data_IF_387979038422
#
_entry.id   IF_387979038422
#
_cell.length_a   1.000
_cell.length_b   1.000
_cell.length_c   1.000
_cell.angle_alpha   90.00
_cell.angle_beta   90.00
_cell.angle_gamma   90.00
#
_symmetry.space_group_name_H-M   'P 1'
#
loop_
_entity.id
_entity.type
_entity.pdbx_description
1 polymer ?
#
# COMPACT_ATOMS: atom_id res chain seq x y z
N UNK A 1 5.82 0.71 -4.19
CA UNK A 1 5.30 -1.07 -4.35
C UNK A 1 5.30 -1.49 -2.85
N UNK A 2 5.51 -1.41 -1.73
CA UNK A 2 4.81 -2.03 -0.63
C UNK A 2 4.75 -0.82 0.07
N UNK A 3 3.50 -1.23 0.98
CA UNK A 3 3.00 -0.35 2.27
C UNK A 3 2.75 -1.36 3.78
N UNK A 4 3.01 -0.90 4.51
CA UNK A 4 2.74 -1.95 5.64
C UNK A 4 1.33 -2.14 5.48
N UNK A 5 0.36 -1.77 5.27
CA UNK A 5 -1.24 -2.75 4.15
C UNK A 5 -0.92 -3.36 3.82
N UNK A 6 -0.19 -3.25 2.60
CA UNK A 6 -0.06 -4.65 1.71
C UNK A 6 0.69 -5.86 2.49
N UNK A 7 1.56 -5.55 3.23
CA UNK A 7 2.83 -6.83 3.90
C UNK A 7 1.36 -7.47 4.65
N UNK A 8 0.71 -6.17 5.51
CA UNK A 8 -0.30 -7.06 6.53
C UNK A 8 -1.49 -7.94 5.84
N UNK A 9 -2.05 -7.56 4.92
CA UNK A 9 -3.15 -7.69 4.00
C UNK A 9 -2.78 -9.44 3.65
N UNK A 10 -1.85 -9.50 3.16
CA UNK A 10 -0.94 -10.89 2.30
C UNK A 10 -0.61 -11.77 3.37
N UNK A 11 -0.22 -11.18 4.44
CA UNK A 11 0.60 -12.53 5.55
C UNK A 11 -0.94 -12.51 6.30
N UNK A 12 -1.45 -11.68 6.73
CA UNK A 12 -2.53 -11.83 8.01
C UNK A 12 -3.83 -13.01 6.97
N UNK A 13 -4.13 -12.64 5.40
CA UNK A 13 -4.91 -13.38 4.92
C UNK A 13 -4.32 -14.90 4.83
N UNK A 14 -2.95 -14.65 4.73
CA UNK A 14 -2.18 -16.40 4.23
C UNK A 14 -2.80 -17.29 5.63
N UNK A 15 -2.33 -16.57 7.12
CA UNK A 15 -2.32 -16.89 8.08
C UNK A 15 -3.83 -17.39 8.74
N UNK A 16 -5.05 -16.41 8.34
CA UNK A 16 -6.26 -16.78 8.52
C UNK A 16 -6.68 -18.27 7.91
N UNK A 17 -5.39 -18.51 6.51
CA UNK A 17 -6.23 -19.93 5.47
C UNK A 17 -5.35 -20.88 5.97
N UNK A 18 -4.40 -20.67 7.27
CA UNK A 18 -3.73 -21.66 7.75
C UNK A 18 -2.74 -22.28 6.77
N UNK A 19 -1.83 -21.23 5.88
CA UNK A 19 -1.11 -20.92 5.13
C UNK A 19 0.30 -20.20 5.30
N UNK A 20 0.20 -19.77 6.48
CA UNK A 20 1.15 -19.13 7.55
C UNK A 20 1.39 -19.24 8.97
N UNK A 21 2.03 -19.08 9.58
CA UNK A 21 2.20 -18.82 10.95
C UNK A 21 1.87 -17.10 11.34
N UNK A 22 1.21 -17.06 12.67
CA UNK A 22 1.29 -15.70 13.46
C UNK A 22 2.92 -15.64 13.46
N UNK A 23 3.47 -15.56 13.34
CA UNK A 23 5.03 -15.26 13.49
C UNK A 23 5.27 -14.69 12.09
N UNK A 24 4.99 -15.58 11.25
CA UNK A 24 5.19 -14.80 9.95
C UNK A 24 4.52 -13.35 9.48
N UNK A 25 3.52 -13.25 9.90
CA UNK A 25 2.86 -12.16 9.76
C UNK A 25 3.32 -10.84 11.29
N UNK A 26 3.98 -11.10 11.74
CA UNK A 26 4.86 -10.19 12.88
C UNK A 26 6.44 -9.83 12.19
N UNK A 27 7.08 -11.17 11.55
CA UNK A 27 8.66 -10.72 11.01
C UNK A 27 8.17 -9.87 9.69
N UNK A 28 7.27 -10.15 8.77
CA UNK A 28 6.79 -9.50 8.02
C UNK A 28 6.71 -8.00 8.22
N UNK A 29 5.91 -7.56 9.62
CA UNK A 29 5.63 -6.02 9.69
C UNK A 29 6.77 -5.40 10.60
N UNK A 30 7.67 -6.49 10.92
CA UNK A 30 8.80 -6.07 11.89
C UNK A 30 9.55 -5.57 11.02
N UNK A 31 9.76 -5.47 9.70
CA UNK A 31 10.12 -4.50 8.59
C UNK A 31 10.11 -3.43 8.34
N UNK A 32 8.76 -2.42 8.59
CA UNK A 32 8.35 -1.66 8.92
C UNK A 32 8.48 -0.58 9.62
N UNK A 33 8.72 -0.99 11.11
CA UNK A 33 9.05 -0.59 12.40
C UNK A 33 9.51 -1.46 13.28
N UNK A 34 10.07 -0.95 14.53
CA UNK A 34 10.47 -2.55 15.37
C UNK A 34 9.61 -2.43 16.35
N UNK A 35 8.28 -1.44 16.56
CA UNK A 35 7.12 -1.31 17.58
C UNK A 35 5.78 -1.28 17.13
N UNK A 36 5.02 -2.20 16.58
CA UNK A 36 3.72 -2.10 16.37
C UNK A 36 2.48 -1.60 17.53
N UNK A 37 2.02 -1.05 17.39
CA UNK A 37 0.37 -0.42 18.24
C UNK A 37 -0.70 -0.84 17.43
N UNK A 38 -1.84 -1.55 18.26
CA UNK A 38 -3.19 -0.98 17.88
C UNK A 38 -4.30 -0.55 18.52
N UNK A 39 -4.97 0.52 18.62
CA UNK A 39 -6.01 1.35 19.26
C UNK A 39 -7.62 1.64 18.17
N UNK A 40 -8.47 1.61 19.30
CA UNK A 40 -9.78 1.64 18.32
C UNK A 40 -9.85 3.79 18.18
N UNK A 41 -10.50 3.80 17.33
CA UNK A 41 -10.94 5.13 17.16
C UNK A 41 -12.39 5.27 17.71
N UNK A 42 -13.12 4.15 17.78
CA UNK A 42 -14.77 4.63 18.39
C UNK A 42 -14.71 3.31 19.10
N UNK A 43 -15.85 3.61 20.09
CA UNK A 43 -16.86 2.47 21.01
C UNK A 43 -17.20 1.48 20.28
N UNK A 44 -17.79 1.40 18.83
CA UNK A 44 -17.97 0.32 18.03
C UNK A 44 -16.68 -0.61 17.66
N UNK A 45 -16.27 0.14 17.16
CA UNK A 45 -14.60 -0.92 16.48
C UNK A 45 -14.12 -1.43 18.15
N UNK A 46 -13.96 -0.50 19.42
CA UNK A 46 -13.66 -1.17 20.64
C UNK A 46 -14.42 -2.47 20.86
N UNK A 47 -15.67 -1.90 20.58
CA UNK A 47 -16.95 -3.46 21.05
C UNK A 47 -16.58 -4.60 20.02
N UNK A 48 -16.32 -3.94 18.61
CA UNK A 48 -16.22 -5.20 17.86
C UNK A 48 -14.77 -6.25 17.59
N UNK A 49 -13.54 -5.66 18.42
CA UNK A 49 -12.30 -6.00 18.38
C UNK A 49 -11.70 -6.45 19.79
N UNK A 50 -12.29 -5.63 20.99
CA UNK A 50 -11.93 -6.29 22.50
C UNK A 50 -10.46 -5.14 22.54
N UNK A 51 -10.55 -3.93 22.28
CA UNK A 51 -9.60 -3.12 22.11
C UNK A 51 -10.00 -1.79 23.45
N UNK A 52 -8.82 -1.24 23.96
CA UNK A 52 -9.32 -0.35 24.91
C UNK A 52 -9.96 0.76 24.54
N UNK A 53 -10.95 0.93 25.43
CA UNK A 53 -11.52 2.71 25.17
C UNK A 53 -12.49 3.03 25.87
N UNK A 54 -12.61 4.87 26.15
CA UNK A 54 -11.71 5.73 25.76
C UNK A 54 -10.35 5.86 26.11
N UNK A 55 -9.81 5.30 26.79
CA UNK A 55 -8.21 5.34 27.36
C UNK A 55 -7.39 4.62 25.96
N UNK A 56 -6.23 5.73 25.22
CA UNK A 56 -5.75 5.05 24.09
C UNK A 56 -4.08 4.92 24.81
N UNK A 57 -4.63 3.28 25.38
CA UNK A 57 -3.56 2.40 25.68
C UNK A 57 -3.02 1.55 23.90
N UNK A 58 -1.51 2.04 24.27
CA UNK A 58 -1.05 1.43 22.74
C UNK A 58 -0.71 -0.34 23.04
N UNK A 59 -1.81 -0.87 22.34
CA UNK A 59 -1.69 -2.08 22.38
C UNK A 59 -0.81 -2.84 21.29
N UNK A 60 0.39 -4.04 21.56
CA UNK A 60 1.48 -4.91 21.12
C UNK A 60 0.81 -5.06 19.74
N UNK A 61 1.45 -5.74 19.00
CA UNK A 61 1.85 -6.54 17.78
C UNK A 61 0.89 -7.45 17.99
N UNK A 62 0.88 -8.42 19.13
CA UNK A 62 -0.23 -9.62 19.45
C UNK A 62 -1.43 -8.66 19.55
N UNK A 63 -1.89 -7.51 19.87
CA UNK A 63 -2.78 -7.59 20.21
C UNK A 63 -3.41 -7.03 18.56
N UNK A 64 -2.75 -6.77 17.70
CA UNK A 64 -3.30 -6.94 16.46
C UNK A 64 -3.70 -8.00 15.59
N UNK A 65 -3.50 -9.02 15.90
CA UNK A 65 -3.20 -10.35 15.29
C UNK A 65 -4.82 -10.96 16.17
N UNK A 66 -4.95 -10.74 17.15
CA UNK A 66 -6.01 -11.04 18.11
C UNK A 66 -7.27 -9.94 17.60
N UNK A 67 -7.46 -8.87 17.06
CA UNK A 67 -8.39 -7.68 16.41
C UNK A 67 -8.52 -8.52 15.06
N UNK A 68 -7.37 -8.57 14.56
CA UNK A 68 -7.89 -9.41 12.63
C UNK A 68 -8.87 -10.48 13.09
N UNK A 69 -8.51 -11.30 13.86
CA UNK A 69 -9.13 -12.66 14.11
C UNK A 69 -10.75 -12.44 14.52
N UNK A 70 -10.03 -11.57 15.44
CA UNK A 70 -12.13 -11.44 15.95
C UNK A 70 -12.78 -10.68 14.58
N UNK A 71 -12.21 -9.71 13.71
CA UNK A 71 -13.29 -9.25 13.28
C UNK A 71 -13.38 -9.81 12.17
N UNK A 72 -12.33 -11.06 11.78
CA UNK A 72 -12.78 -11.63 10.12
C UNK A 72 -13.81 -13.00 10.39
N UNK A 73 -13.61 -13.16 12.18
CA UNK A 73 -14.74 -14.74 12.56
C UNK A 73 -14.10 -15.93 11.95
N UNK A 74 -14.87 -16.98 12.35
CA UNK A 74 -14.77 -18.09 12.09
C UNK A 74 -15.41 -18.37 10.75
N UNK A 75 -15.01 -19.33 10.00
CA UNK A 75 -15.34 -19.50 8.62
C UNK A 75 -15.39 -19.43 7.77
N UNK A 76 -14.62 -18.21 7.61
CA UNK A 76 -14.24 -17.95 5.86
C UNK A 76 -13.91 -18.72 5.21
N UNK A 77 -14.60 -18.32 3.78
CA UNK A 77 -14.44 -19.14 2.64
C UNK A 77 -13.76 -17.97 1.54
N UNK A 78 -13.39 -17.00 1.91
CA UNK A 78 -12.54 -16.12 0.69
C UNK A 78 -12.11 -15.35 1.84
N UNK A 79 -10.53 -14.26 0.88
CA UNK A 79 -9.97 -13.66 1.88
C UNK A 79 -10.55 -12.54 2.88
N UNK A 80 -10.44 -12.39 4.05
CA UNK A 80 -11.80 -11.74 4.73
C UNK A 80 -10.77 -10.07 4.52
N UNK A 81 -9.53 -9.97 4.71
CA UNK A 81 -8.92 -8.68 4.63
C UNK A 81 -8.75 -8.42 3.60
N UNK A 82 -9.40 -7.05 2.92
CA UNK A 82 -9.38 -6.21 1.85
C UNK A 82 -8.35 -5.49 1.93
N UNK A 83 -7.18 -5.07 0.84
CA UNK A 83 -6.70 -3.60 0.63
C UNK A 83 -7.15 -2.59 -0.22
N UNK A 84 -7.38 -1.60 0.66
CA UNK A 84 -7.31 -0.31 -0.45
C UNK A 84 -5.92 0.56 -0.19
N UNK A 85 -5.76 1.50 -1.93
CA UNK A 85 -4.96 2.33 -1.94
C UNK A 85 -5.22 3.97 -2.42
N UNK A 86 -6.32 4.37 -1.35
CA UNK A 86 -7.00 5.65 -2.04
C UNK A 86 -5.87 6.89 -2.21
N UNK A 87 -6.25 7.61 -3.53
CA UNK A 87 -5.91 8.98 -3.40
C UNK A 87 -6.79 9.57 -3.31
N UNK A 88 -6.59 11.45 -3.64
CA UNK A 88 -7.57 12.49 -3.62
C UNK A 88 -8.17 12.23 -5.13
N UNK A 89 -9.72 12.12 -5.07
CA UNK A 89 -10.28 12.12 -6.23
C UNK A 89 -10.56 10.70 -6.61
N UNK A 90 -9.76 9.75 -6.04
CA UNK A 90 -10.39 7.78 -6.48
C UNK A 90 -9.99 6.93 -4.94
N UNK A 91 -11.39 6.97 -3.92
CA UNK A 91 -11.00 6.78 -3.10
C UNK A 91 -12.23 4.97 -2.70
N UNK A 92 -12.07 4.52 -3.97
CA UNK A 92 -12.78 2.88 -4.19
C UNK A 92 -12.42 2.17 -3.58
N UNK A 93 -13.50 1.14 -2.57
CA UNK A 93 -13.11 0.42 -1.89
C UNK A 93 -13.26 0.87 -0.35
N UNK A 94 -13.16 2.34 -0.07
CA UNK A 94 -13.58 2.61 1.49
C UNK A 94 -15.36 3.28 1.48
N UNK A 95 -15.73 3.08 2.98
CA UNK A 95 -17.09 3.44 2.78
C UNK A 95 -17.53 4.88 2.75
N UNK A 96 -17.87 5.33 1.78
CA UNK A 96 -18.29 7.05 1.83
C UNK A 96 -18.67 7.79 2.65
N UNK A 97 -17.71 8.86 3.57
CA UNK A 97 -18.40 10.02 4.09
C UNK A 97 -18.28 10.07 5.53
N UNK A 98 -17.06 8.76 5.90
CA UNK A 98 -16.45 8.60 7.21
C UNK A 98 -15.38 8.89 7.23
N UNK A 99 -14.78 9.10 8.91
CA UNK A 99 -13.55 9.41 9.21
C UNK A 99 -12.50 8.41 8.68
N UNK A 100 -12.68 7.07 8.84
CA UNK A 100 -12.32 6.18 7.78
C UNK A 100 -11.44 6.51 6.82
N UNK A 101 -12.66 7.00 5.96
CA UNK A 101 -12.26 7.03 4.75
C UNK A 101 -11.19 8.38 4.54
N UNK A 102 -11.55 9.53 5.19
CA UNK A 102 -10.36 11.07 5.41
C UNK A 102 -9.20 10.24 5.70
N UNK A 103 -9.11 9.63 6.73
CA UNK A 103 -7.62 9.29 7.43
C UNK A 103 -6.97 8.07 6.56
N UNK A 104 -7.80 7.04 6.11
CA UNK A 104 -6.60 6.61 5.11
C UNK A 104 -7.03 7.19 3.54
N UNK A 105 -6.85 8.03 2.73
CA UNK A 105 -6.93 9.12 2.10
C UNK A 105 -5.61 9.50 2.92
N UNK A 106 -5.28 9.80 3.68
CA UNK A 106 -4.66 11.35 4.41
C UNK A 106 -3.32 10.00 4.07
N UNK A 107 -3.24 8.67 5.05
CA UNK A 107 -2.17 7.90 4.83
C UNK A 107 -1.61 7.31 3.74
N UNK A 108 -3.00 7.28 2.41
CA UNK A 108 -2.64 6.70 1.01
C UNK A 108 -2.92 5.06 1.15
N UNK A 109 -3.30 4.53 2.16
CA UNK A 109 -3.41 3.39 2.32
C UNK A 109 -4.37 2.73 3.66
N UNK A 110 -5.26 1.73 3.34
CA UNK A 110 -6.13 1.14 4.45
C UNK A 110 -6.11 -0.31 4.25
N UNK A 111 -7.02 -0.94 5.17
CA UNK A 111 -7.51 -2.21 5.27
C UNK A 111 -8.63 -2.15 5.62
N UNK A 112 -9.75 -3.37 5.30
CA UNK A 112 -11.41 -3.18 5.33
C UNK A 112 -11.09 -4.70 5.68
N UNK A 113 -11.45 -4.99 7.19
CA UNK A 113 -11.74 -6.62 7.09
C UNK A 113 -13.15 -6.77 6.90
N UNK A 114 -13.75 -7.58 6.87
CA UNK A 114 -15.13 -8.37 6.40
C UNK A 114 -15.26 -9.31 7.28
N UNK A 115 -16.07 -9.42 8.30
CA UNK A 115 -16.75 -10.60 8.78
C UNK A 115 -17.57 -10.42 9.99
N UNK A 116 -17.13 -10.95 11.15
CA UNK A 116 -17.96 -11.02 12.27
C UNK A 116 -18.39 -9.51 13.05
N UNK A 117 -17.48 -8.98 12.55
CA UNK A 117 -17.37 -7.29 12.95
C UNK A 117 -16.36 -6.24 11.65
N UNK A 118 -17.46 -5.69 10.80
CA UNK A 118 -16.23 -4.95 10.27
C UNK A 118 -15.80 -3.83 10.68
N UNK A 119 -14.78 -3.64 10.29
CA UNK A 119 -13.36 -2.89 10.42
C UNK A 119 -12.97 -2.38 9.44
N UNK A 120 -12.31 -0.85 9.78
CA UNK A 120 -11.22 -0.31 8.55
C UNK A 120 -10.03 -0.03 9.14
N UNK A 121 -8.09 -0.15 8.92
CA UNK A 121 -7.95 0.02 9.35
C UNK A 121 -6.60 1.03 8.98
N UNK A 122 -6.42 1.94 9.51
CA UNK A 122 -5.30 2.85 8.72
C UNK A 122 -3.61 3.02 9.26
N UNK A 123 -2.56 2.62 8.97
CA UNK A 123 -1.24 2.46 9.44
C UNK A 123 -1.00 4.41 10.17
N UNK A 124 -0.24 4.40 10.74
CA UNK A 124 0.75 5.69 10.68
C UNK A 124 1.77 5.40 11.63
N UNK A 125 2.83 6.11 10.67
CA UNK A 125 4.05 5.98 10.87
C UNK A 125 4.86 7.12 12.76
N UNK A 126 5.13 6.46 13.47
CA UNK A 126 5.61 6.91 14.31
C UNK A 126 7.26 7.47 14.31
N UNK A 127 7.53 8.71 14.54
CA UNK A 127 9.10 9.01 14.56
C UNK A 127 9.62 9.48 15.96
N UNK A 128 10.68 9.34 15.87
CA UNK A 128 10.98 9.95 17.68
C UNK A 128 12.02 11.52 17.44
N UNK A 129 10.74 11.81 17.92
CA UNK A 129 10.88 13.91 17.68
C UNK A 129 11.87 14.02 18.28
N UNK A 130 12.92 13.50 19.75
CA UNK A 130 14.27 13.89 20.36
C UNK A 130 15.24 13.33 19.29
N UNK A 131 15.44 13.15 18.08
CA UNK A 131 16.81 12.67 17.61
C UNK A 131 16.66 13.48 16.49
N UNK A 132 17.81 14.38 17.10
CA UNK A 132 18.71 15.86 16.67
C UNK A 132 19.52 15.44 16.02
N UNK A 133 20.16 14.23 15.82
CA UNK A 133 21.45 14.06 15.28
C UNK A 133 21.51 14.64 13.47
N UNK A 134 21.76 15.63 13.33
CA UNK A 134 21.83 15.92 11.74
C UNK A 134 22.25 15.23 10.59
N UNK A 135 22.86 13.60 11.01
CA UNK A 135 23.90 12.93 10.12
C UNK A 135 23.26 11.92 9.74
N UNK A 136 22.02 11.48 10.68
CA UNK A 136 21.31 10.35 10.34
C UNK A 136 19.76 10.86 10.19
N UNK A 137 19.01 10.46 9.18
CA UNK A 137 17.52 10.72 8.71
C UNK A 137 16.50 9.60 9.58
N UNK A 138 16.10 9.61 10.62
CA UNK A 138 15.61 8.50 11.64
C UNK A 138 14.98 7.76 11.37
N UNK A 139 14.81 6.59 11.04
CA UNK A 139 13.57 5.67 10.02
C UNK A 139 12.76 5.76 11.41
N UNK A 140 11.11 4.91 11.09
CA UNK A 140 10.39 5.02 12.02
C UNK A 140 10.42 4.22 13.32
N UNK A 141 10.20 4.65 14.26
CA UNK A 141 10.10 4.45 15.88
C UNK A 141 9.12 3.37 16.19
N UNK A 142 8.14 3.48 15.59
CA UNK A 142 6.81 2.53 15.91
C UNK A 142 5.47 2.66 14.76
N UNK A 143 4.58 2.04 14.31
CA UNK A 143 3.91 1.95 13.36
C UNK A 143 2.52 1.38 14.03
N UNK A 144 1.13 2.76 14.30
CA UNK A 144 0.19 2.83 14.93
C UNK A 144 -0.77 2.10 13.93
N UNK A 145 -2.09 1.30 14.36
CA UNK A 145 -2.78 0.64 13.79
C UNK A 145 -4.18 1.67 14.40
N UNK A 146 -4.57 2.57 13.93
CA UNK A 146 -5.83 2.69 14.04
C UNK A 146 -7.41 2.20 13.54
N UNK A 147 -8.12 1.78 14.66
CA UNK A 147 -9.38 0.83 13.77
C UNK A 147 -10.33 1.40 14.39
N UNK A 148 -11.05 1.53 13.07
CA UNK A 148 -12.70 2.19 12.97
C UNK A 148 -13.87 1.19 12.44
N UNK A 149 -14.67 1.25 13.40
CA UNK A 149 -16.25 0.80 12.81
C UNK A 149 -16.26 1.06 11.71
N UNK A 150 -16.82 0.69 10.55
CA UNK A 150 -17.20 0.42 9.41
C UNK A 150 -18.49 -0.14 9.02
N UNK A 151 -19.26 0.46 8.48
CA UNK A 151 -20.98 -0.24 7.71
C UNK A 151 -20.78 -1.61 7.54
N UNK A 152 -21.20 -2.70 7.72
CA UNK A 152 -21.45 -3.72 7.61
C UNK A 152 -21.88 -3.86 5.88
N UNK A 153 -21.84 -2.52 5.07
CA UNK A 153 -22.29 -2.88 3.12
C UNK A 153 -21.12 -3.43 2.88
N UNK A 154 -21.44 -4.43 2.28
CA UNK A 154 -20.86 -4.89 0.98
C UNK A 154 -20.37 -4.06 0.44
N UNK A 155 -19.05 -3.48 0.38
CA UNK A 155 -18.23 -2.51 -0.53
C UNK A 155 -17.73 -3.58 -1.91
N UNK A 156 -18.71 -3.74 -3.28
CA UNK A 156 -17.82 -4.51 -3.94
C UNK A 156 -16.88 -4.20 -3.79
N UNK A 157 -15.42 -4.88 -4.20
CA UNK A 157 -14.39 -5.15 -4.09
C UNK A 157 -14.43 -4.71 -5.74
N UNK A 158 -13.26 -3.03 -6.27
CA UNK A 158 -13.28 -2.81 -8.06
C UNK A 158 -12.22 -4.18 -8.04
N UNK A 159 -13.08 -5.24 -8.51
CA UNK A 159 -12.20 -6.14 -9.00
C UNK A 159 -11.51 -5.96 -10.32
N UNK A 160 -10.49 -6.02 -10.35
CA UNK A 160 -9.14 -5.15 -11.53
C UNK A 160 -9.10 -7.08 -11.93
N UNK A 161 -9.47 -7.42 -13.17
CA UNK A 161 -8.54 -8.69 -13.59
C UNK A 161 -7.31 -8.47 -13.49
N UNK A 162 -6.48 -9.40 -12.93
CA UNK A 162 -5.04 -9.15 -13.13
C UNK A 162 -4.16 -9.34 -14.53
N UNK A 163 -4.88 -9.99 -15.37
CA UNK A 163 -4.53 -9.72 -17.14
C UNK A 163 -4.83 -8.01 -17.82
N UNK A 164 -5.94 -7.95 -17.25
CA UNK A 164 -6.43 -6.76 -17.53
C UNK A 164 -5.54 -5.67 -17.02
N UNK A 165 -5.11 -5.49 -15.90
CA UNK A 165 -4.37 -4.72 -14.53
C UNK A 165 -2.53 -4.73 -16.19
N UNK A 166 -2.34 -5.99 -16.15
CA UNK A 166 -1.08 -6.21 -16.78
C UNK A 166 -0.83 -5.88 -18.24
N UNK A 167 -2.09 -5.47 -18.83
CA UNK A 167 -1.88 -5.28 -20.19
C UNK A 167 -2.41 -3.73 -20.43
N UNK A 168 -2.81 -2.86 -19.39
CA UNK A 168 -3.16 -1.41 -18.77
C UNK A 168 -2.07 -0.53 -18.61
N UNK A 169 -1.03 -1.45 -17.72
CA UNK A 169 0.68 -0.80 -17.51
C UNK A 169 1.19 -1.34 -18.63
N UNK A 170 1.33 -2.05 -19.32
CA UNK A 170 2.38 -2.24 -20.38
C UNK A 170 1.87 -1.06 -21.67
N UNK A 171 0.51 -1.05 -21.66
CA UNK A 171 0.03 0.40 -22.30
C UNK A 171 0.48 1.55 -22.24
N UNK A 172 -0.03 1.99 -20.61
CA UNK A 172 0.40 3.66 -20.46
C UNK A 172 1.81 3.05 -20.53
N UNK A 173 2.68 2.62 -20.16
CA UNK A 173 4.24 2.92 -19.96
C UNK A 173 4.42 3.02 -21.52
N UNK A 174 4.04 2.67 -22.17
CA UNK A 174 4.57 2.78 -23.66
C UNK A 174 3.74 4.38 -24.33
N UNK A 175 2.81 4.68 -23.84
CA UNK A 175 2.37 5.57 -24.17
C UNK A 175 2.74 7.21 -23.70
N UNK A 176 3.59 6.70 -22.25
CA UNK A 176 4.12 7.58 -21.29
C UNK A 176 5.75 7.54 -22.15
N UNK A 177 6.13 6.87 -22.61
CA UNK A 177 7.37 6.74 -23.02
C UNK A 177 7.48 7.49 -24.54
N UNK A 178 6.38 7.32 -24.98
CA UNK A 178 5.89 7.84 -26.75
C UNK A 178 5.89 9.63 -26.38
N UNK A 179 5.29 9.92 -25.25
CA UNK A 179 4.98 11.40 -25.32
C UNK A 179 5.89 12.18 -24.58
N UNK A 180 6.83 11.58 -23.34
CA UNK A 180 8.19 12.21 -23.18
C UNK A 180 9.50 11.87 -23.96
N UNK A 181 9.09 11.00 -24.92
CA UNK A 181 10.30 10.90 -26.27
C UNK A 181 10.08 12.20 -27.17
N UNK A 182 8.91 12.49 -27.80
CA UNK A 182 8.34 13.42 -28.47
C UNK A 182 8.77 14.91 -27.61
N UNK A 183 8.43 14.99 -26.12
CA UNK A 183 9.57 16.01 -25.59
C UNK A 183 10.72 16.68 -25.11
N UNK A 184 11.69 15.62 -25.51
CA UNK A 184 12.99 15.18 -25.68
C UNK A 184 13.99 15.23 -27.04
N UNK A 185 12.97 14.98 -28.30
CA UNK A 185 13.25 15.67 -29.06
C UNK A 185 13.44 17.06 -29.44
N UNK A 186 13.39 18.03 -28.68
CA UNK A 186 13.79 19.56 -28.87
C UNK A 186 14.45 19.92 -27.66
N UNK A 187 14.93 18.86 -26.49
CA UNK A 187 15.74 19.42 -25.31
C UNK A 187 17.55 19.38 -25.75
N UNK A 188 17.94 20.00 -25.13
CA UNK A 188 19.46 19.84 -24.76
C UNK A 188 20.05 18.41 -24.16
N UNK A 189 21.03 17.62 -24.69
CA UNK A 189 21.02 16.80 -23.33
C UNK A 189 21.53 17.09 -21.99
N UNK A 190 20.92 16.91 -21.12
CA UNK A 190 21.26 17.55 -19.75
C UNK A 190 21.78 16.70 -18.76
N UNK A 191 23.19 16.98 -18.24
CA UNK A 191 23.57 15.56 -17.53
C UNK A 191 22.83 15.80 -15.89
N UNK A 192 22.24 14.86 -16.30
CA UNK A 192 21.07 14.39 -15.13
C UNK A 192 22.01 13.16 -14.56
N UNK A 193 21.89 13.70 -12.94
CA UNK A 193 22.54 12.57 -11.81
C UNK A 193 21.82 11.41 -12.74
N UNK A 194 22.61 9.86 -12.04
CA UNK A 194 22.53 8.74 -12.55
C UNK A 194 21.13 8.25 -12.28
N UNK A 195 20.39 8.37 -13.23
CA UNK A 195 18.69 7.98 -12.71
C UNK A 195 18.87 6.68 -12.67
N UNK A 196 19.29 6.04 -13.24
CA UNK A 196 18.99 4.27 -13.04
C UNK A 196 19.63 3.84 -11.88
N UNK A 197 20.87 4.43 -11.35
CA UNK A 197 21.27 4.44 -10.08
C UNK A 197 20.34 4.57 -8.54
N UNK A 198 19.70 5.75 -9.17
CA UNK A 198 18.60 6.17 -8.23
C UNK A 198 17.35 5.38 -8.13
N UNK A 199 17.27 4.81 -9.53
CA UNK A 199 15.39 3.71 -9.35
C UNK A 199 16.28 2.66 -8.71
N UNK A 200 17.53 2.05 -9.39
CA UNK A 200 17.51 0.65 -8.55
C UNK A 200 17.83 1.13 -7.07
N UNK A 201 18.63 1.89 -6.40
CA UNK A 201 18.67 2.77 -4.62
C UNK A 201 16.68 2.48 -4.39
N UNK A 202 16.19 3.67 -4.99
CA UNK A 202 14.90 3.06 -4.53
C UNK A 202 13.63 1.62 -5.01
N UNK A 203 14.43 0.66 -5.88
CA UNK A 203 13.79 -0.70 -5.69
C UNK A 203 14.53 -1.84 -4.72
N UNK A 204 15.87 -1.36 -4.52
CA UNK A 204 16.56 -2.19 -3.14
C UNK A 204 15.77 -1.68 -1.96
N UNK A 205 15.82 -0.82 -1.25
CA UNK A 205 15.17 -0.57 -0.17
C UNK A 205 13.64 -1.27 0.07
N UNK A 206 13.28 -1.94 -1.25
CA UNK A 206 11.75 -2.13 -1.29
C UNK A 206 12.51 -3.94 -1.14
N UNK A 207 13.24 -4.88 -1.74
CA UNK A 207 13.74 -6.02 -1.47
C UNK A 207 13.93 -7.20 -0.05
N UNK A 208 13.42 -6.26 0.65
CA UNK A 208 13.29 -6.49 2.50
C UNK A 208 12.04 -7.44 1.93
N UNK A 209 11.31 -6.75 1.99
CA UNK A 209 9.77 -7.46 2.00
C UNK A 209 9.65 -8.74 1.14
N UNK A 210 9.04 -9.63 1.73
CA UNK A 210 8.77 -11.42 1.25
C UNK A 210 7.35 -11.11 1.29
N UNK A 211 7.03 -11.86 0.52
CA UNK A 211 5.58 -12.49 0.03
C UNK A 211 5.47 -14.46 0.24
N UNK A 212 4.37 -14.63 1.26
CA UNK A 212 3.93 -15.92 1.12
C UNK A 212 4.51 -16.93 -0.37
N UNK A 213 4.90 -17.97 0.37
CA UNK A 213 5.21 -19.01 -1.00
C UNK A 213 4.13 -19.34 -1.84
N UNK A 214 3.10 -19.06 -1.44
CA UNK A 214 1.51 -19.75 -2.28
C UNK A 214 1.23 -18.19 -3.41
N UNK A 215 1.90 -17.31 -3.43
CA UNK A 215 2.13 -15.72 -3.76
C UNK A 215 2.18 -16.80 -5.79
N UNK A 216 1.03 -15.97 -6.57
CA UNK A 216 1.25 -16.86 -8.10
C UNK A 216 2.05 -15.98 -8.66
N UNK A 217 3.42 -16.87 -9.52
CA UNK A 217 4.15 -16.34 -10.29
C UNK A 217 4.18 -15.08 -11.06
N UNK A 218 2.84 -15.44 -11.38
CA UNK A 218 2.01 -14.18 -12.69
C UNK A 218 1.69 -12.65 -11.38
N UNK A 219 1.19 -12.79 -10.80
CA UNK A 219 1.07 -11.64 -10.09
C UNK A 219 1.92 -11.17 -9.26
N UNK A 220 3.18 -11.95 -8.87
CA UNK A 220 4.54 -11.39 -8.67
C UNK A 220 4.96 -10.33 -9.68
N UNK A 221 5.49 -11.00 -10.85
CA UNK A 221 6.07 -10.25 -11.96
C UNK A 221 5.13 -9.10 -12.04
N UNK A 222 3.79 -8.97 -11.81
CA UNK A 222 3.14 -7.86 -12.08
C UNK A 222 2.61 -6.74 -11.15
N UNK A 223 3.45 -7.01 -9.80
CA UNK A 223 3.75 -6.45 -8.87
C UNK A 223 5.44 -5.43 -8.95
N UNK A 224 6.18 -6.63 -9.23
CA UNK A 224 7.37 -6.12 -9.47
C UNK A 224 7.76 -4.93 -10.65
N UNK A 225 7.04 -5.01 -11.66
CA UNK A 225 6.74 -4.13 -13.06
C UNK A 225 6.22 -2.81 -12.58
N UNK A 226 5.27 -3.30 -11.84
CA UNK A 226 4.36 -1.53 -11.33
C UNK A 226 5.53 -1.11 -10.17
N UNK A 227 6.44 -1.53 -9.42
CA UNK A 227 7.47 -1.18 -8.51
C UNK A 227 8.08 -0.49 -9.46
N UNK A 228 8.43 -1.53 -10.03
CA UNK A 228 9.93 -0.51 -11.54
C UNK A 228 8.81 0.56 -12.00
N UNK A 229 8.02 0.57 -12.48
CA UNK A 229 7.49 1.65 -12.98
C UNK A 229 7.14 3.31 -12.19
N UNK A 230 7.06 2.49 -10.42
CA UNK A 230 6.32 3.82 -10.09
C UNK A 230 7.76 4.29 -9.30
N UNK A 231 9.21 3.88 -9.00
CA UNK A 231 10.05 4.26 -9.16
C UNK A 231 10.56 5.25 -10.06
N UNK A 232 10.34 4.60 -10.95
CA UNK A 232 11.05 5.68 -12.35
C UNK A 232 10.11 6.77 -12.50
N UNK A 233 8.89 6.50 -12.01
CA UNK A 233 8.02 8.09 -11.76
C UNK A 233 8.51 8.67 -10.44
N UNK A 234 8.55 8.16 -9.46
CA UNK A 234 9.09 9.23 -8.27
C UNK A 234 10.58 9.68 -8.05
N UNK A 235 11.32 8.82 -8.69
CA UNK A 235 12.77 9.70 -9.43
C UNK A 235 12.80 10.29 -10.76
N UNK A 236 12.22 10.35 -11.29
CA UNK A 236 11.71 11.46 -12.35
C UNK A 236 10.99 12.80 -12.03
N UNK A 237 9.92 12.41 -11.26
CA UNK A 237 9.34 13.85 -10.26
C UNK A 237 10.15 14.67 -9.45
N UNK A 238 11.21 13.65 -8.78
CA UNK A 238 12.31 14.22 -8.41
C UNK A 238 13.44 15.26 -9.07
N UNK A 239 13.94 14.94 -10.38
CA UNK A 239 14.36 14.97 -11.33
C UNK A 239 14.05 16.49 -12.47
N UNK A 240 12.27 16.47 -12.67
CA UNK A 240 12.04 17.08 -13.38
C UNK A 240 12.36 18.62 -12.99
N UNK A 241 12.25 19.28 -12.06
CA UNK A 241 12.43 20.66 -11.47
C UNK A 241 13.82 21.26 -12.07
N UNK A 242 14.53 20.01 -12.61
CA UNK A 242 16.31 19.86 -12.79
C UNK A 242 16.09 20.21 -13.96
N UNK A 243 15.64 19.13 -14.82
CA UNK A 243 16.18 19.34 -15.74
C UNK A 243 14.98 20.20 -17.00
N UNK A 244 14.13 20.77 -16.53
CA UNK A 244 13.38 21.28 -17.41
C UNK A 244 13.73 23.05 -17.20
N UNK A 245 13.76 23.81 -18.35
CA UNK A 245 14.09 25.27 -17.89
C UNK A 245 12.28 26.15 -18.10
N UNK A 246 11.45 25.29 -18.16
CA UNK A 246 10.33 26.65 -18.49
C UNK A 246 9.12 25.91 -17.64
N UNK A 247 8.01 26.25 -17.21
CA UNK A 247 7.22 25.75 -16.09
C UNK A 247 5.76 25.09 -16.89
N UNK A 248 6.00 25.37 -18.41
CA UNK A 248 4.82 24.76 -19.58
C UNK A 248 5.76 22.92 -19.78
N UNK A 249 6.90 22.97 -19.73
CA UNK A 249 7.41 22.03 -20.12
C UNK A 249 7.31 20.86 -19.04
N UNK A 250 7.87 21.37 -17.60
CA UNK A 250 7.03 20.87 -16.26
C UNK A 250 5.90 20.39 -16.29
N UNK A 251 4.69 21.06 -16.65
CA UNK A 251 3.59 20.79 -16.68
C UNK A 251 3.06 19.97 -17.48
N UNK A 252 3.40 19.52 -18.83
CA UNK A 252 3.15 18.76 -20.06
C UNK A 252 4.21 17.86 -19.66
N UNK A 253 4.78 17.17 -18.62
CA UNK A 253 5.62 15.63 -18.09
C UNK A 253 5.44 15.48 -16.94
N UNK A 254 4.41 16.49 -16.33
CA UNK A 254 3.57 16.30 -15.16
C UNK A 254 2.21 15.50 -15.63
N UNK A 255 1.80 16.49 -16.64
CA UNK A 255 0.17 15.54 -17.03
C UNK A 255 0.53 14.03 -17.82
N UNK A 256 1.90 14.00 -18.86
CA UNK A 256 1.87 12.61 -19.03
C UNK A 256 1.94 11.53 -18.28
N UNK A 257 2.86 11.66 -17.46
CA UNK A 257 2.90 10.97 -15.97
C UNK A 257 1.83 10.96 -15.18
N UNK A 258 0.58 11.37 -14.97
CA UNK A 258 -0.53 11.18 -14.54
C UNK A 258 -1.52 10.20 -14.54
N UNK A 259 -1.81 9.77 -15.82
CA UNK A 259 -2.36 8.47 -16.07
C UNK A 259 -1.68 7.54 -15.61
N UNK A 260 -0.33 7.50 -15.46
CA UNK A 260 0.57 6.64 -15.41
C UNK A 260 0.59 6.19 -14.08
N UNK A 261 0.27 7.05 -12.87
CA UNK A 261 0.19 6.20 -11.28
C UNK A 261 -1.43 5.85 -11.02
N UNK A 262 -2.19 5.96 -11.77
CA UNK A 262 -3.06 5.42 -11.91
C UNK A 262 -3.36 4.04 -12.23
N UNK A 263 -2.54 3.97 -13.05
CA UNK A 263 -2.27 2.22 -13.41
C UNK A 263 -1.86 1.55 -13.16
N UNK A 264 -0.40 2.08 -12.46
CA UNK A 264 0.45 1.37 -11.32
C UNK A 264 -0.33 0.93 -10.39
N UNK A 265 -1.30 1.80 -9.59
CA UNK A 265 -2.28 1.39 -8.37
C UNK A 265 -3.14 0.26 -8.75
N UNK A 266 -3.66 0.51 -10.13
CA UNK A 266 -4.26 -0.48 -11.01
C UNK A 266 -3.80 -2.35 -10.64
N UNK A 267 -2.93 -2.08 -11.31
CA UNK A 267 -1.85 -3.46 -11.21
C UNK A 267 -1.36 -3.87 -9.85
N UNK A 268 -1.00 -2.70 -8.85
CA UNK A 268 -0.62 -3.00 -7.54
C UNK A 268 -1.90 -3.95 -6.82
N UNK A 269 -3.09 -3.25 -7.10
CA UNK A 269 -4.24 -3.55 -6.43
C UNK A 269 -4.83 -5.04 -6.94
N UNK A 270 -4.70 -5.15 -8.40
CA UNK A 270 -5.14 -6.22 -9.23
C UNK A 270 -3.73 -7.81 -8.52
N UNK A 271 -2.95 -7.30 -8.26
CA UNK A 271 -1.99 -8.07 -8.16
C UNK A 271 -1.80 -8.83 -6.67
N UNK A 272 -1.79 -8.10 -5.33
CA UNK A 272 -2.46 -8.10 -4.38
C UNK A 272 -3.52 -8.88 -3.97
N UNK A 273 -4.30 -8.56 -4.83
CA UNK A 273 -5.99 -9.03 -4.33
C UNK A 273 -5.82 -10.27 -5.13
N UNK A 274 -4.83 -10.82 -6.52
CA UNK A 274 -4.73 -12.34 -6.87
C UNK A 274 -3.99 -13.34 -5.73
N UNK A 275 -2.98 -12.58 -4.78
CA UNK A 275 -2.19 -12.89 -3.79
C UNK A 275 -2.92 -13.32 -3.14
N UNK A 276 -4.16 -12.32 -2.78
CA UNK A 276 -4.96 -12.85 -1.08
C UNK A 276 -5.75 -13.93 -1.75
N UNK A 277 -6.29 -13.48 -2.63
CA UNK A 277 -7.44 -14.82 -3.16
C UNK A 277 -6.73 -16.17 -3.67
N UNK A 278 -5.68 -16.38 -3.65
CA UNK A 278 -4.92 -17.80 -4.08
C UNK A 278 -4.41 -18.35 -2.69
N UNK A 279 -4.57 -18.11 -1.34
CA UNK A 279 -4.45 -18.59 -0.27
C UNK A 279 -5.71 -18.80 0.18
N UNK A 280 -6.99 -19.36 -0.59
CA UNK A 280 -8.32 -19.53 -0.34
C UNK A 280 -8.48 -20.71 -1.13
N UNK A 281 -7.76 -20.89 -2.30
CA UNK A 281 -8.46 -22.14 -3.20
C UNK A 281 -8.21 -23.39 -3.26
N UNK A 282 -7.94 -23.71 -1.97
CA UNK A 282 -7.43 -25.06 -1.43
C UNK A 282 -8.75 -25.98 -0.57
#
# INVERSE_FOLDING_TARGET
MWCPSVSLSVWANAWLAGLAAPDDVLDALSQWAPKHSVTAYDSLAAGATGLPWPDLVDTGAVSLLQTLRTAAGPGATAPPIGLALPVPGDVRGLPAGTQFQRDAVTAGEALVVSGAGSIGLVPDFEYDELATDDDFDPGPCGLSWTVYSVPDVAIPPAHVDLGEAEYGLRSAVRSAADALGALRAGAADVDVADPRGLVEQALESTRVHRLPDHAPNRALRVLENAAHVDAIISVSSELIPIGLHSSTEVQIASEALRPLSTVVRSARLAAVESILHSAWRG
#
